data_IF_970414036359
#
_entry.id   IF_970414036359
#
_cell.length_a   1.000
_cell.length_b   1.000
_cell.length_c   1.000
_cell.angle_alpha   90.00
_cell.angle_beta   90.00
_cell.angle_gamma   90.00
#
_symmetry.space_group_name_H-M   'P 1'
#
loop_
_entity.id
_entity.type
_entity.pdbx_description
1 polymer ?
#
# COMPACT_ATOMS: atom_id res chain seq x y z
N UNK A 1 28.27 15.89 -0.69
CA UNK A 1 27.53 14.37 -0.87
C UNK A 1 26.02 14.00 -1.29
N UNK A 2 25.97 13.89 -2.36
CA UNK A 2 24.74 13.56 -2.93
C UNK A 2 24.06 12.87 -2.25
N UNK A 3 22.79 13.38 -2.09
CA UNK A 3 21.59 13.34 -0.95
C UNK A 3 21.04 11.75 -2.03
N UNK A 4 21.19 10.69 -0.99
CA UNK A 4 20.65 9.46 -0.65
C UNK A 4 18.72 9.37 -1.12
N UNK A 5 18.73 10.01 -0.34
CA UNK A 5 17.29 10.86 -0.29
C UNK A 5 16.53 10.78 -1.65
N UNK A 6 17.65 11.56 -2.69
CA UNK A 6 17.11 11.31 -4.06
C UNK A 6 16.69 10.28 -4.74
N UNK A 7 17.67 9.61 -4.45
CA UNK A 7 17.56 8.43 -5.19
C UNK A 7 16.63 7.41 -4.67
N UNK A 8 16.31 6.92 -3.76
CA UNK A 8 15.24 6.76 -2.95
C UNK A 8 13.90 7.24 -3.56
N UNK A 9 13.63 8.43 -3.87
CA UNK A 9 12.58 9.26 -4.43
C UNK A 9 12.40 8.83 -5.83
N UNK A 10 13.39 8.25 -6.55
CA UNK A 10 13.45 7.95 -8.14
C UNK A 10 13.24 6.08 -7.88
N UNK A 11 13.75 5.41 -6.92
CA UNK A 11 13.75 4.04 -6.98
C UNK A 11 11.93 3.74 -6.49
N UNK A 12 11.48 5.12 -5.55
CA UNK A 12 9.99 4.69 -5.60
C UNK A 12 8.89 4.98 -6.61
N UNK A 13 9.18 6.07 -7.32
CA UNK A 13 8.92 6.00 -8.78
C UNK A 13 9.10 4.98 -8.99
N UNK A 14 9.94 4.10 -9.18
CA UNK A 14 10.09 3.36 -10.52
C UNK A 14 9.02 1.93 -9.96
N UNK A 15 8.94 1.72 -8.26
CA UNK A 15 7.96 0.37 -7.94
C UNK A 15 6.48 0.97 -7.44
N UNK A 16 6.17 2.41 -8.27
CA UNK A 16 4.51 2.74 -7.43
C UNK A 16 4.31 2.00 -8.51
N UNK A 17 2.91 2.08 -8.28
CA UNK A 17 1.52 1.97 -9.37
C UNK A 17 1.97 2.98 -10.32
N UNK A 18 1.73 3.24 -11.67
CA UNK A 18 2.27 4.24 -12.68
C UNK A 18 0.52 5.04 -12.47
N UNK A 19 0.50 5.89 -13.04
CA UNK A 19 -0.46 6.87 -13.70
C UNK A 19 -1.88 5.98 -14.10
N UNK A 20 -1.16 5.75 -15.33
CA UNK A 20 -2.14 4.51 -16.03
C UNK A 20 -2.70 3.24 -15.16
N UNK A 21 -1.67 2.70 -14.30
CA UNK A 21 -2.24 1.98 -13.82
C UNK A 21 -3.12 2.08 -12.48
N UNK A 22 -3.02 3.16 -11.74
CA UNK A 22 -4.09 4.09 -10.96
C UNK A 22 -5.28 3.92 -11.66
N UNK A 23 -4.95 4.73 -12.66
CA UNK A 23 -6.64 5.16 -13.63
C UNK A 23 -7.23 3.81 -13.90
N UNK A 24 -6.49 2.82 -14.50
CA UNK A 24 -7.29 1.77 -14.68
C UNK A 24 -7.88 0.23 -13.24
N UNK A 25 -6.68 0.76 -12.33
CA UNK A 25 -7.59 0.49 -10.77
C UNK A 25 -8.70 1.08 -10.35
N UNK A 26 -9.00 2.68 -10.76
CA UNK A 26 -9.73 3.36 -10.22
C UNK A 26 -11.11 2.90 -11.19
N UNK A 27 -10.94 2.97 -12.58
CA UNK A 27 -11.72 2.63 -13.41
C UNK A 27 -12.53 0.98 -13.38
N UNK A 28 -11.66 0.23 -13.22
CA UNK A 28 -12.07 -1.13 -12.12
C UNK A 28 -13.01 -1.23 -10.97
N UNK A 29 -12.39 -0.65 -9.87
CA UNK A 29 -13.53 -0.74 -9.29
C UNK A 29 -14.44 0.09 -8.67
N UNK A 30 -14.75 1.32 -9.79
CA UNK A 30 -15.92 2.14 -9.59
C UNK A 30 -17.00 1.49 -10.47
N UNK A 31 -16.37 0.89 -11.27
CA UNK A 31 -17.38 0.04 -12.80
C UNK A 31 -17.85 -0.90 -11.81
N UNK A 32 -16.85 -2.00 -10.81
CA UNK A 32 -17.45 -3.46 -10.11
C UNK A 32 -18.40 -2.62 -9.29
N UNK A 33 -18.24 -1.68 -8.29
CA UNK A 33 -19.29 -1.00 -7.00
C UNK A 33 -21.00 -0.49 -7.79
N UNK A 34 -20.52 0.19 -9.34
CA UNK A 34 -21.59 0.55 -9.91
C UNK A 34 -22.82 -0.26 -10.15
N UNK A 35 -21.72 -1.58 -10.57
CA UNK A 35 -22.93 -2.56 -10.91
C UNK A 35 -23.58 -3.49 -10.15
N UNK A 36 -22.52 -3.74 -9.14
CA UNK A 36 -22.89 -4.09 -7.48
C UNK A 36 -24.28 -3.54 -7.25
N UNK A 37 -24.02 -1.99 -6.67
CA UNK A 37 -25.60 -1.24 -6.22
C UNK A 37 -26.41 -1.15 -7.00
N UNK A 38 -26.27 -1.51 -8.25
CA UNK A 38 -27.29 -1.51 -9.55
C UNK A 38 -28.02 -3.13 -9.77
N UNK A 39 -27.23 -3.57 -9.07
CA UNK A 39 -27.99 -5.43 -9.53
C UNK A 39 -29.00 -5.51 -9.25
N UNK A 40 -29.71 -6.16 -9.83
CA UNK A 40 -31.59 -6.36 -8.99
C UNK A 40 -31.73 -7.54 -8.30
N UNK A 41 -30.53 -8.29 -8.23
CA UNK A 41 -30.76 -9.45 -6.92
C UNK A 41 -29.77 -9.13 -6.13
N UNK A 42 -29.01 -8.20 -5.71
CA UNK A 42 -27.90 -7.96 -4.80
C UNK A 42 -27.90 -6.71 -4.57
N UNK A 43 -28.67 -5.35 -5.20
CA UNK A 43 -28.89 -4.06 -4.65
C UNK A 43 -29.95 -3.80 -3.47
N UNK A 44 -30.58 -4.84 -2.67
CA UNK A 44 -31.17 -4.85 -1.51
C UNK A 44 -30.66 -5.12 0.00
N UNK A 45 -29.89 -6.82 -1.05
CA UNK A 45 -28.83 -7.14 0.44
C UNK A 45 -27.65 -6.42 0.65
N UNK A 46 -27.17 -5.29 -0.83
CA UNK A 46 -25.72 -4.18 -0.11
C UNK A 46 -26.09 -3.27 0.87
N UNK A 47 -26.16 -3.33 1.88
CA UNK A 47 -25.68 -2.15 2.70
C UNK A 47 -24.66 -0.72 2.52
N UNK A 48 -23.65 -1.15 1.88
CA UNK A 48 -22.90 -0.28 0.93
C UNK A 48 -21.29 -0.91 0.92
N UNK A 49 -20.88 -0.48 0.05
CA UNK A 49 -19.42 -0.94 -0.73
C UNK A 49 -18.56 0.37 -0.22
N UNK A 50 -16.82 -0.11 -0.20
CA UNK A 50 -15.83 0.21 0.58
C UNK A 50 -14.39 -0.57 -0.32
N UNK A 51 -13.67 0.38 -0.19
CA UNK A 51 -12.04 -0.08 -0.90
C UNK A 51 -11.03 -0.65 0.87
N UNK A 52 -10.69 -1.65 0.52
CA UNK A 52 -9.61 -2.19 1.50
C UNK A 52 -8.10 -2.48 0.70
N UNK A 53 -7.76 -3.14 1.63
CA UNK A 53 -5.80 -3.60 0.88
C UNK A 53 -5.06 -2.98 0.59
N UNK A 54 -3.91 -3.07 0.36
CA UNK A 54 -2.46 -2.55 -0.35
C UNK A 54 -3.25 -1.78 -1.35
N UNK A 55 -3.98 -1.48 -2.45
CA UNK A 55 -4.23 -0.44 -2.90
C UNK A 55 -4.89 1.06 -1.89
N UNK A 56 -5.82 0.78 -1.11
CA UNK A 56 -6.48 1.52 -0.20
C UNK A 56 -5.56 2.29 0.52
N UNK A 57 -4.49 1.32 1.47
CA UNK A 57 -3.57 2.34 2.37
C UNK A 57 -2.41 2.31 1.53
N UNK A 58 -2.33 2.36 0.08
CA UNK A 58 -1.12 2.92 -0.69
C UNK A 58 0.07 2.21 -0.47
N UNK A 59 -0.01 0.99 0.05
CA UNK A 59 1.15 0.06 0.44
C UNK A 59 1.20 -1.00 -1.41
N UNK A 60 0.56 -1.05 -1.91
CA UNK A 60 0.52 -1.50 -3.19
C UNK A 60 1.95 -1.06 -4.08
N UNK A 61 2.99 -2.11 -4.13
CA UNK A 61 4.15 -2.10 -4.92
C UNK A 61 3.55 -2.89 -6.23
N UNK A 62 4.42 -2.12 -7.64
CA UNK A 62 4.06 -2.55 -8.94
C UNK A 62 3.98 -3.55 -9.32
N UNK A 63 2.96 -4.31 -9.62
CA UNK A 63 3.41 -5.52 -10.62
C UNK A 63 4.57 -6.26 -11.04
N UNK A 64 5.09 -7.33 -11.32
CA UNK A 64 5.74 -7.84 -12.11
C UNK A 64 5.52 -8.94 -12.97
N UNK A 65 6.12 -9.06 -14.07
CA UNK A 65 5.62 -10.07 -15.19
C UNK A 65 3.93 -9.49 -15.72
N UNK A 66 3.04 -10.68 -15.99
CA UNK A 66 2.16 -10.49 -16.12
C UNK A 66 0.56 -10.16 -14.95
N UNK A 67 1.38 -10.18 -14.04
CA UNK A 67 0.56 -9.48 -12.64
C UNK A 67 -0.21 -8.37 -13.07
N UNK A 68 -1.40 -7.88 -12.24
CA UNK A 68 -1.96 -6.60 -12.19
C UNK A 68 -1.97 -6.47 -10.91
N UNK A 69 -2.29 -4.61 -11.08
CA UNK A 69 -2.86 -3.94 -9.79
C UNK A 69 -4.15 -4.97 -9.48
N UNK A 70 -4.01 -4.88 -8.09
CA UNK A 70 -4.97 -5.92 -6.95
C UNK A 70 -5.80 -5.11 -6.33
N UNK A 71 -7.30 -4.76 -6.09
CA UNK A 71 -8.13 -3.82 -5.48
C UNK A 71 -9.17 -4.68 -4.96
N UNK A 72 -9.02 -4.84 -3.43
CA UNK A 72 -10.02 -5.45 -2.57
C UNK A 72 -11.20 -4.27 -2.63
N UNK A 73 -12.78 -4.69 -2.71
CA UNK A 73 -13.98 -4.46 -2.45
C UNK A 73 -14.49 -4.78 -1.36
N UNK A 74 -14.63 -3.99 -0.19
CA UNK A 74 -15.66 -4.69 0.58
C UNK A 74 -17.02 -4.32 0.56
N UNK A 75 -17.91 -5.82 0.17
CA UNK A 75 -19.47 -5.47 -0.01
C UNK A 75 -19.79 -6.29 1.35
N UNK A 76 -20.56 -4.69 2.19
CA UNK A 76 -20.99 -5.07 3.25
C UNK A 76 -22.79 -5.31 3.19
N UNK A 77 -23.29 -6.39 3.67
CA UNK A 77 -24.62 -7.11 3.29
C UNK A 77 -25.43 -6.84 4.48
N UNK A 78 -26.60 -7.25 4.44
CA UNK A 78 -27.51 -7.43 5.45
C UNK A 78 -27.61 -9.57 5.53
N UNK A 79 -26.77 -9.62 5.36
CA UNK A 79 -26.27 -11.19 5.02
C UNK A 79 -26.50 -11.76 6.62
N UNK A 80 -27.32 -12.77 7.30
CA UNK A 80 -27.12 -13.19 8.94
C UNK A 80 -26.12 -14.11 9.02
N UNK A 81 -25.07 -13.86 9.45
CA UNK A 81 -24.15 -15.36 9.74
C UNK A 81 -24.09 -16.45 10.34
N UNK A 82 -25.35 -15.86 11.20
CA UNK A 82 -25.96 -17.61 12.24
C UNK A 82 -27.33 -18.39 11.08
N UNK A 83 -27.73 -17.97 9.77
CA UNK A 83 -28.44 -18.15 9.11
C UNK A 83 -28.28 -18.69 7.76
N UNK A 84 -26.74 -18.14 7.53
CA UNK A 84 -26.25 -18.20 5.97
C UNK A 84 -24.89 -18.40 6.12
N UNK A 85 -24.24 -19.54 5.99
CA UNK A 85 -23.54 -20.79 5.99
C UNK A 85 -22.16 -19.59 4.72
N UNK A 86 -20.56 -19.05 5.09
CA UNK A 86 -20.03 -19.09 4.31
C UNK A 86 -20.11 -18.96 3.07
N UNK A 87 -20.53 -20.48 2.38
CA UNK A 87 -20.52 -21.46 1.05
C UNK A 87 -21.68 -20.31 0.42
N UNK A 88 -22.69 -20.54 0.68
CA UNK A 88 -23.87 -19.81 0.42
C UNK A 88 -23.79 -18.40 0.05
N UNK A 89 -23.05 -17.47 1.25
CA UNK A 89 -22.97 -16.02 1.27
C UNK A 89 -22.14 -15.60 -0.23
N UNK A 90 -21.48 -17.02 -0.58
CA UNK A 90 -20.44 -16.14 -1.61
C UNK A 90 -21.19 -16.46 -2.92
N UNK A 91 -22.06 -17.29 -2.95
CA UNK A 91 -22.70 -18.63 -4.33
C UNK A 91 -24.17 -17.07 -4.44
N UNK A 92 -24.19 -16.44 -3.64
CA UNK A 92 -25.19 -15.81 -4.19
C UNK A 92 -24.59 -14.18 -4.88
N UNK A 93 -23.33 -14.36 -5.02
CA UNK A 93 -22.90 -12.98 -6.38
C UNK A 93 -22.38 -13.58 -7.24
N UNK A 94 -23.11 -15.26 -7.61
CA UNK A 94 -22.05 -15.80 -8.64
C UNK A 94 -23.03 -15.55 -9.98
N UNK A 95 -24.30 -15.51 -10.27
CA UNK A 95 -25.44 -14.50 -11.58
C UNK A 95 -24.55 -13.58 -11.70
N UNK A 96 -24.34 -12.90 -10.40
CA UNK A 96 -23.47 -11.35 -10.78
C UNK A 96 -22.19 -11.58 -11.43
N UNK A 97 -20.95 -12.23 -10.95
CA UNK A 97 -20.40 -12.09 -11.59
C UNK A 97 -20.36 -12.86 -12.92
N UNK A 98 -20.76 -13.92 -12.90
CA UNK A 98 -21.40 -14.64 -14.27
C UNK A 98 -22.11 -13.86 -15.48
N UNK A 99 -22.93 -13.26 -15.11
CA UNK A 99 -23.53 -11.82 -15.98
C UNK A 99 -22.37 -10.93 -16.62
N UNK A 100 -22.11 -10.55 -15.83
CA UNK A 100 -20.74 -9.08 -15.58
C UNK A 100 -19.35 -9.57 -16.39
N UNK A 101 -18.80 -10.32 -15.94
CA UNK A 101 -17.27 -10.89 -15.85
C UNK A 101 -17.20 -12.48 -16.23
N UNK A 102 -18.04 -13.08 -17.28
CA UNK A 102 -18.31 -14.40 -17.59
C UNK A 102 -16.73 -14.80 -17.94
N UNK A 103 -16.01 -15.76 -17.57
CA UNK A 103 -14.85 -16.58 -17.98
C UNK A 103 -13.48 -15.75 -17.46
N UNK A 104 -14.09 -14.88 -16.38
CA UNK A 104 -13.04 -14.01 -16.19
C UNK A 104 -13.11 -13.45 -14.32
N UNK A 105 -13.69 -14.88 -13.98
CA UNK A 105 -14.11 -14.45 -12.51
C UNK A 105 -13.61 -16.23 -12.11
N UNK A 106 -13.16 -15.97 -10.36
CA UNK A 106 -13.26 -17.75 -9.86
C UNK A 106 -13.22 -17.39 -8.31
N UNK A 107 -13.84 -18.65 -7.94
CA UNK A 107 -14.18 -18.13 -6.45
C UNK A 107 -12.88 -18.88 -5.77
N UNK A 108 -12.40 -17.54 -4.67
CA UNK A 108 -11.44 -17.72 -3.39
C UNK A 108 -12.12 -18.07 -2.60
N UNK A 109 -10.92 -18.64 -0.93
CA UNK A 109 -11.23 -19.09 0.06
C UNK A 109 -12.48 -17.66 0.75
N UNK A 110 -12.14 -16.88 0.26
CA UNK A 110 -12.75 -15.79 1.47
C UNK A 110 -13.36 -14.55 0.76
N UNK A 111 -13.24 -14.34 -0.59
CA UNK A 111 -13.49 -13.80 -1.60
C UNK A 111 -13.92 -14.22 -3.04
N UNK A 112 -14.62 -13.61 -4.23
CA UNK A 112 -14.41 -14.34 -5.62
C UNK A 112 -13.39 -12.58 -6.16
N UNK A 113 -12.45 -13.52 -6.77
CA UNK A 113 -11.24 -13.27 -7.86
C UNK A 113 -12.06 -12.52 -9.26
N UNK A 114 -11.63 -11.48 -9.99
CA UNK A 114 -12.11 -11.12 -10.92
C UNK A 114 -11.15 -10.78 -11.35
N UNK A 115 -10.05 -11.23 -12.69
CA UNK A 115 -9.23 -11.14 -13.38
C UNK A 115 -9.66 -10.25 -14.77
N UNK A 116 -9.46 -8.84 -15.19
CA UNK A 116 -9.25 -8.28 -15.94
C UNK A 116 -8.14 -8.12 -16.72
N UNK A 117 -7.96 -7.50 -18.06
CA UNK A 117 -6.40 -7.28 -18.79
C UNK A 117 -5.91 -6.34 -18.42
N UNK A 118 -6.28 -5.32 -17.15
CA UNK A 118 -5.75 -4.01 -16.78
C UNK A 118 -5.62 -3.90 -15.29
N UNK A 119 -6.85 -5.02 -14.44
CA UNK A 119 -6.54 -4.86 -13.36
C UNK A 119 -7.44 -6.67 -12.40
N UNK A 120 -6.63 -6.47 -11.36
CA UNK A 120 -7.74 -7.58 -10.37
C UNK A 120 -8.17 -7.11 -9.57
N UNK A 121 -9.34 -7.94 -9.09
CA UNK A 121 -10.53 -6.75 -8.25
C UNK A 121 -10.75 -8.48 -7.41
N UNK A 122 -11.14 -7.92 -6.33
CA UNK A 122 -11.56 -8.77 -5.43
C UNK A 122 -12.72 -8.59 -4.40
N UNK A 123 -13.90 -9.48 -4.61
CA UNK A 123 -15.31 -8.56 -4.07
C UNK A 123 -15.24 -9.82 -2.70
N UNK A 124 -15.10 -8.86 -1.89
CA UNK A 124 -14.95 -9.49 -0.08
C UNK A 124 -16.33 -9.06 0.61
N UNK A 125 -16.88 -10.09 0.08
CA UNK A 125 -18.57 -10.11 1.09
C UNK A 125 -18.22 -9.97 2.71
N UNK A 126 -19.28 -9.46 3.39
CA UNK A 126 -19.36 -9.13 4.90
C UNK A 126 -20.53 -9.84 5.37
N UNK A 127 -20.95 -10.39 6.30
CA UNK A 127 -22.05 -10.60 7.08
C UNK A 127 -23.19 -8.94 7.50
N UNK A 128 -24.42 -9.28 8.18
CA UNK A 128 -25.16 -7.89 8.48
C UNK A 128 -23.84 -7.10 9.09
N UNK A 129 -23.86 -6.00 9.78
CA UNK A 129 -22.86 -5.02 10.70
C UNK A 129 -23.65 -4.94 11.27
N UNK A 130 -23.42 -4.75 12.86
CA UNK A 130 -23.97 -4.18 13.97
C UNK A 130 -25.20 -3.17 13.58
N UNK A 131 -26.01 -2.72 13.66
CA UNK A 131 -27.38 -1.88 13.84
C UNK A 131 -26.72 -0.75 13.91
N UNK A 132 -25.78 -0.40 14.94
CA UNK A 132 -25.19 0.85 15.22
C UNK A 132 -24.31 1.57 14.05
N UNK A 133 -23.49 0.54 13.59
CA UNK A 133 -22.54 0.83 12.79
C UNK A 133 -23.37 0.82 11.07
N UNK A 134 -24.58 0.81 10.58
CA UNK A 134 -24.72 0.57 9.48
C UNK A 134 -24.84 2.23 8.99
N UNK A 135 -25.02 3.10 9.69
CA UNK A 135 -25.16 4.79 9.07
C UNK A 135 -23.61 5.05 9.27
N UNK A 136 -22.97 4.73 10.11
CA UNK A 136 -21.32 5.02 10.17
C UNK A 136 -20.81 4.22 8.43
N UNK A 137 -20.81 3.32 8.42
CA UNK A 137 -20.98 2.59 7.40
C UNK A 137 -21.07 3.43 5.83
N UNK A 138 -22.07 3.87 5.68
CA UNK A 138 -22.61 4.45 4.61
C UNK A 138 -21.59 6.27 4.49
N UNK A 139 -20.74 6.16 5.30
CA UNK A 139 -20.72 7.85 4.94
C UNK A 139 -19.18 7.87 3.91
N UNK A 140 -18.93 9.16 3.73
CA UNK A 140 -17.70 9.71 2.91
C UNK A 140 -16.28 9.10 3.49
N UNK A 141 -16.65 9.35 4.71
CA UNK A 141 -15.22 8.84 5.34
C UNK A 141 -14.92 7.17 4.82
N UNK A 142 -15.92 6.37 4.69
CA UNK A 142 -15.76 4.54 5.01
C UNK A 142 -15.68 4.53 3.30
N UNK A 143 -16.74 5.29 2.70
CA UNK A 143 -16.75 4.88 0.96
C UNK A 143 -15.97 5.72 0.15
N UNK A 144 -15.04 6.57 0.28
CA UNK A 144 -14.11 7.22 -0.34
C UNK A 144 -13.24 6.21 -1.54
N UNK A 145 -13.24 6.90 -3.04
CA UNK A 145 -12.76 5.91 -3.54
C UNK A 145 -10.65 6.40 -3.84
N UNK A 146 -10.36 7.31 -2.58
CA UNK A 146 -9.13 7.78 -2.57
C UNK A 146 -8.37 7.04 -1.20
N UNK A 147 -6.86 6.79 -2.33
CA UNK A 147 -5.99 6.02 -0.85
C UNK A 147 -5.71 6.56 0.19
N UNK A 148 -4.99 6.24 0.57
CA UNK A 148 -4.07 7.18 1.80
C UNK A 148 -2.97 7.87 1.06
N UNK A 149 -2.45 7.45 0.07
CA UNK A 149 -0.99 8.51 -0.78
C UNK A 149 -2.22 9.70 -0.94
N UNK A 150 -3.49 9.52 -1.58
CA UNK A 150 -4.02 10.81 -2.42
C UNK A 150 -4.56 11.66 -1.21
N UNK A 151 -4.93 11.12 0.19
CA UNK A 151 -5.08 12.12 1.36
C UNK A 151 -4.21 12.48 2.49
N UNK A 152 -3.09 11.55 2.34
CA UNK A 152 -1.98 12.47 3.34
C UNK A 152 -1.07 13.47 2.46
N UNK A 153 -1.79 14.47 2.98
CA UNK A 153 -0.93 16.01 2.65
C UNK A 153 -0.82 16.30 3.90
N UNK A 154 0.47 17.53 4.11
CA UNK A 154 0.36 18.25 5.83
C UNK A 154 -0.76 18.73 6.13
N UNK A 155 -1.99 19.23 5.31
CA UNK A 155 -2.63 20.09 5.48
C UNK A 155 -4.38 19.00 5.65
N UNK A 156 -4.17 18.10 5.28
CA UNK A 156 -5.15 17.23 5.03
C UNK A 156 -4.87 15.65 5.69
N UNK A 157 -5.97 14.85 6.27
CA UNK A 157 -5.92 13.81 6.42
C UNK A 157 -7.10 13.20 6.87
N UNK A 158 -6.98 11.66 6.64
CA UNK A 158 -8.17 10.32 6.35
C UNK A 158 -8.85 10.41 7.78
N UNK A 159 -9.94 10.47 8.38
CA UNK A 159 -10.89 10.59 9.29
C UNK A 159 -11.84 9.44 9.17
N UNK A 160 -12.44 8.58 9.92
CA UNK A 160 -13.55 8.32 10.54
C UNK A 160 -14.42 8.59 11.15
N UNK A 161 -15.34 9.78 10.55
CA UNK A 161 -16.31 10.81 11.00
C UNK A 161 -17.35 10.79 9.73
N UNK A 162 -18.42 11.63 10.65
CA UNK A 162 -19.55 11.57 9.76
C UNK A 162 -19.27 12.99 8.75
N UNK A 163 -18.83 13.63 9.48
CA UNK A 163 -18.14 15.54 8.78
C UNK A 163 -17.09 15.20 8.04
N UNK A 164 -16.24 14.20 7.61
CA UNK A 164 -15.18 14.05 6.98
C UNK A 164 -15.56 13.99 5.42
N UNK A 165 -15.33 14.43 4.64
CA UNK A 165 -15.50 14.92 3.41
C UNK A 165 -14.50 14.54 2.03
N UNK A 166 -14.01 13.83 0.88
CA UNK A 166 -13.13 14.39 0.69
C UNK A 166 -12.47 15.90 0.19
N UNK A 167 -11.36 15.79 -0.07
CA UNK A 167 -10.85 17.21 -0.18
C UNK A 167 -11.53 17.79 -1.63
N UNK A 168 -11.32 19.03 -1.81
CA UNK A 168 -11.55 19.25 -3.56
C UNK A 168 -10.38 19.75 -3.83
N UNK A 169 -10.37 18.62 -4.45
CA UNK A 169 -9.06 18.92 -6.00
C UNK A 169 -8.99 20.13 -6.86
N UNK A 170 -10.02 21.05 -6.66
CA UNK A 170 -9.98 22.04 -7.30
C UNK A 170 -9.37 23.55 -6.74
N UNK A 171 -9.07 23.07 -5.54
CA UNK A 171 -9.00 24.44 -4.70
C UNK A 171 -7.26 23.61 -4.83
N UNK A 172 -6.84 24.74 -4.62
CA UNK A 172 -5.21 25.48 -4.42
C UNK A 172 -4.51 24.96 -2.94
N UNK A 173 -5.97 24.99 -2.08
CA UNK A 173 -5.10 24.32 -0.66
C UNK A 173 -6.43 24.16 -0.08
N UNK A 174 -6.91 22.75 0.13
CA UNK A 174 -7.52 21.70 0.69
C UNK A 174 -7.16 21.65 2.21
N UNK A 175 -7.74 22.10 3.10
CA UNK A 175 -7.62 22.00 4.60
C UNK A 175 -8.63 20.82 5.54
N UNK A 176 -8.29 20.12 5.97
CA UNK A 176 -9.53 19.75 7.42
C UNK A 176 -9.83 20.46 8.19
N UNK A 177 -11.24 21.01 8.00
CA UNK A 177 -11.37 21.62 9.09
C UNK A 177 -10.71 21.87 10.80
N UNK A 178 -10.71 22.59 11.43
CA UNK A 178 -10.70 22.33 12.87
C UNK A 178 -11.75 21.75 13.64
N UNK A 179 -12.88 21.88 13.19
CA UNK A 179 -14.17 20.93 13.84
C UNK A 179 -14.23 19.86 13.45
N UNK A 180 -13.58 18.94 12.20
CA UNK A 180 -13.65 17.95 11.61
C UNK A 180 -12.57 16.83 12.46
N UNK A 181 -11.03 18.29 12.70
CA UNK A 181 -9.86 17.45 13.69
C UNK A 181 -10.50 16.62 14.63
N UNK A 182 -11.52 17.89 15.50
CA UNK A 182 -11.78 18.13 16.86
C UNK A 182 -12.87 16.74 17.19
N UNK A 183 -13.20 16.23 16.28
CA UNK A 183 -14.22 15.18 16.07
C UNK A 183 -13.44 13.78 17.03
N UNK A 184 -14.49 13.07 17.16
CA UNK A 184 -13.96 12.06 17.93
C UNK A 184 -13.87 10.83 16.89
N UNK A 185 -13.20 10.38 16.43
CA UNK A 185 -12.96 9.06 15.32
C UNK A 185 -13.90 7.81 15.84
N UNK A 186 -14.82 7.74 14.90
CA UNK A 186 -15.67 6.44 15.03
C UNK A 186 -14.64 4.67 15.47
N UNK A 187 -15.13 4.18 16.67
CA UNK A 187 -14.64 2.82 17.07
C UNK A 187 -15.95 1.49 16.28
N UNK A 188 -15.47 1.73 14.77
CA UNK A 188 -16.56 0.73 14.32
C UNK A 188 -16.28 -0.96 14.53
N UNK A 189 -17.33 -1.88 14.90
CA UNK A 189 -16.91 -3.65 15.46
C UNK A 189 -16.52 -3.66 14.34
N UNK A 190 -15.42 -4.91 14.58
CA UNK A 190 -14.69 -5.79 13.38
C UNK A 190 -16.27 -6.26 12.85
N UNK A 191 -15.90 -6.33 11.35
CA UNK A 191 -16.83 -7.08 10.02
C UNK A 191 -16.65 -8.75 9.71
N UNK A 192 -17.46 -9.29 9.42
CA UNK A 192 -17.38 -10.94 9.25
C UNK A 192 -17.40 -11.22 7.78
N UNK A 193 -16.25 -11.67 7.77
CA UNK A 193 -16.16 -12.50 6.26
C UNK A 193 -16.25 -14.09 5.78
N UNK A 194 -17.07 -14.63 5.08
CA UNK A 194 -17.07 -15.73 4.96
C UNK A 194 -15.64 -16.55 4.19
N UNK A 195 -15.18 -17.29 4.71
CA UNK A 195 -14.28 -18.08 5.12
C UNK A 195 -14.81 -19.84 4.34
N UNK A 196 -14.77 -20.22 3.23
CA UNK A 196 -15.16 -21.47 2.48
C UNK A 196 -14.75 -22.26 2.78
N UNK A 197 -13.59 -22.25 2.79
CA UNK A 197 -12.65 -23.02 3.19
C UNK A 197 -12.64 -24.26 4.45
N UNK A 198 -12.69 -23.18 5.40
CA UNK A 198 -12.88 -23.80 6.95
C UNK A 198 -14.19 -23.71 7.10
N UNK A 199 -14.98 -23.26 6.16
CA UNK A 199 -16.95 -23.39 6.82
C UNK A 199 -17.25 -22.64 7.79
N UNK A 200 -16.38 -21.08 7.96
CA UNK A 200 -16.71 -20.26 9.17
C UNK A 200 -16.73 -19.12 8.72
N UNK A 201 -17.15 -17.81 9.87
CA UNK A 201 -17.07 -16.67 9.67
C UNK A 201 -16.00 -15.97 10.27
N UNK A 202 -15.59 -15.43 9.69
CA UNK A 202 -13.96 -15.10 10.14
C UNK A 202 -14.06 -13.51 10.60
N UNK A 203 -13.62 -12.91 11.51
CA UNK A 203 -13.58 -11.40 12.21
C UNK A 203 -12.69 -11.30 11.01
N UNK A 204 -12.83 -9.54 10.38
CA UNK A 204 -11.95 -8.81 9.94
C UNK A 204 -12.22 -6.91 10.12
N UNK A 205 -11.13 -6.66 10.56
CA UNK A 205 -11.27 -4.97 10.36
C UNK A 205 -10.41 -3.82 9.51
N UNK A 206 -10.95 -4.03 7.94
CA UNK A 206 -10.55 -2.99 7.43
C UNK A 206 -9.96 -1.99 7.24
N UNK A 207 -11.13 -1.64 8.24
CA UNK A 207 -11.23 0.10 8.53
C UNK A 207 -10.20 0.89 9.58
N UNK A 208 -9.41 -0.44 10.68
CA UNK A 208 -9.33 -0.42 11.32
C UNK A 208 -7.42 -0.55 11.06
N UNK A 209 -7.27 -1.20 9.98
CA UNK A 209 -5.99 -1.63 9.20
C UNK A 209 -5.35 -0.47 8.52
N UNK A 210 -6.57 0.24 8.18
CA UNK A 210 -5.62 1.69 7.41
C UNK A 210 -6.54 2.41 8.24
N UNK A 211 -6.48 2.66 9.46
CA UNK A 211 -6.64 4.04 10.47
C UNK A 211 -5.46 3.78 10.87
N UNK A 212 -4.57 2.34 11.71
CA UNK A 212 -3.40 1.84 11.73
C UNK A 212 -2.49 2.62 11.02
N UNK A 213 -2.45 2.23 9.70
CA UNK A 213 -1.69 2.52 8.78
C UNK A 213 -1.51 4.20 8.49
N UNK A 214 -2.65 4.66 8.48
CA UNK A 214 -2.70 6.82 8.39
C UNK A 214 -1.60 6.86 9.50
N UNK A 215 -1.72 6.53 11.08
CA UNK A 215 -1.38 6.76 12.50
C UNK A 215 -0.12 6.71 12.33
N UNK A 216 0.67 5.24 11.72
CA UNK A 216 1.98 4.94 11.92
C UNK A 216 2.67 5.61 10.30
N UNK A 217 1.74 5.69 9.50
CA UNK A 217 2.47 6.80 8.10
C UNK A 217 3.21 8.19 8.88
N UNK A 218 2.04 9.15 9.67
CA UNK A 218 2.13 9.83 10.67
C UNK A 218 3.30 10.21 11.39
N UNK A 219 3.36 9.17 12.10
CA UNK A 219 4.22 9.21 13.34
C UNK A 219 5.84 9.27 12.88
N UNK A 220 6.12 8.76 11.83
CA UNK A 220 7.11 8.40 11.09
C UNK A 220 7.32 9.45 9.66
N UNK A 221 6.49 10.77 10.09
CA UNK A 221 6.75 12.14 8.66
C UNK A 221 5.85 11.34 7.75
N UNK A 222 5.67 10.45 7.12
CA UNK A 222 5.27 10.00 5.65
C UNK A 222 6.16 9.01 5.56
N UNK A 223 6.91 8.68 5.87
CA UNK A 223 8.39 7.11 5.68
C UNK A 223 7.48 5.75 6.00
N UNK A 224 6.85 5.65 6.64
CA UNK A 224 6.23 4.56 6.61
C UNK A 224 5.81 3.52 5.32
N UNK A 225 4.79 4.14 4.70
CA UNK A 225 4.37 3.19 3.75
C UNK A 225 5.43 3.54 2.27
N UNK A 226 6.48 4.83 2.51
CA UNK A 226 7.54 3.98 1.50
C UNK A 226 8.24 2.88 2.20
N UNK A 227 8.61 2.74 3.27
CA UNK A 227 9.14 1.67 3.86
C UNK A 227 8.51 0.28 3.55
N UNK A 228 7.43 0.30 3.74
CA UNK A 228 6.90 -1.21 2.94
C UNK A 228 6.80 -1.17 2.05
N UNK A 229 6.98 -0.06 0.88
CA UNK A 229 6.89 -0.75 -0.72
C UNK A 229 8.27 -1.03 -1.01
N UNK A 230 9.29 -0.18 -0.36
CA UNK A 230 10.48 -0.89 -0.51
C UNK A 230 10.92 -1.61 -0.22
N UNK A 231 10.55 -2.70 0.83
CA UNK A 231 10.35 -3.91 1.64
C UNK A 231 9.64 -5.09 0.86
N UNK A 232 8.68 -4.26 0.48
CA UNK A 232 7.59 -5.56 -0.16
C UNK A 232 8.28 -5.85 -1.70
N UNK A 233 9.13 -4.90 -2.18
CA UNK A 233 9.89 -4.89 -3.23
C UNK A 233 10.57 -5.58 -3.20
N UNK A 234 11.97 -5.66 -1.76
CA UNK A 234 12.57 -6.82 -1.57
C UNK A 234 12.77 -7.83 -1.60
N UNK A 235 11.40 -8.20 -1.18
CA UNK A 235 10.41 -9.74 -0.70
C UNK A 235 10.67 -10.13 -1.60
N UNK A 236 9.54 -9.30 -2.63
CA UNK A 236 9.36 -9.73 -3.96
C UNK A 236 10.74 -10.19 -5.08
N UNK A 237 11.71 -9.61 -5.02
CA UNK A 237 12.75 -9.92 -5.78
C UNK A 237 13.97 -10.68 -5.07
N UNK A 238 13.80 -11.03 -3.82
CA UNK A 238 15.28 -11.50 -3.41
C UNK A 238 14.85 -12.85 -2.79
N UNK A 239 13.86 -12.84 -2.06
CA UNK A 239 13.23 -13.72 -1.07
C UNK A 239 12.18 -14.69 -2.40
N UNK A 240 12.84 -15.63 -2.70
CA UNK A 240 11.59 -16.39 -3.99
C UNK A 240 11.75 -17.60 -3.80
N UNK A 241 12.91 -18.10 -2.62
CA UNK A 241 12.42 -19.89 -1.94
C UNK A 241 10.84 -19.96 -0.89
N UNK A 242 10.72 -18.99 -0.61
CA UNK A 242 9.43 -18.91 0.23
C UNK A 242 8.12 -18.30 -0.41
N UNK A 243 7.13 -19.19 -0.40
CA UNK A 243 5.47 -18.53 -0.25
C UNK A 243 4.90 -17.19 0.39
N UNK A 244 5.46 -17.37 1.90
CA UNK A 244 5.20 -17.03 2.75
C UNK A 244 6.24 -16.33 3.46
N UNK A 245 6.27 -15.22 4.23
CA UNK A 245 4.98 -14.04 4.18
C UNK A 245 4.95 -13.71 2.71
N UNK A 246 3.51 -12.83 2.59
CA UNK A 246 4.04 -11.85 1.47
C UNK A 246 2.33 -11.13 1.43
N UNK A 247 2.10 -9.54 1.27
CA UNK A 247 1.03 -9.07 1.07
C UNK A 247 0.59 -8.06 2.48
N UNK A 248 -0.57 -8.49 2.94
CA UNK A 248 -0.50 -8.01 4.25
C UNK A 248 -0.03 -8.85 5.58
N UNK A 249 0.67 -9.88 5.68
CA UNK A 249 1.34 -9.99 6.98
C UNK A 249 2.34 -9.80 6.93
N UNK A 250 3.42 -9.54 5.15
CA UNK A 250 4.86 -8.63 5.11
C UNK A 250 4.93 -7.05 6.29
N UNK A 251 3.21 -6.30 5.66
CA UNK A 251 3.50 -5.39 5.40
C UNK A 251 2.80 -5.04 7.18
N UNK A 252 2.70 -5.85 8.18
CA UNK A 252 1.89 -5.98 9.30
C UNK A 252 3.46 -5.88 10.06
N UNK A 253 4.06 -6.84 9.87
CA UNK A 253 5.18 -6.95 10.27
C UNK A 253 6.52 -5.70 10.25
N UNK A 254 6.30 -5.46 8.89
CA UNK A 254 7.26 -4.36 9.03
C UNK A 254 6.48 -3.30 9.62
N UNK A 255 4.99 -2.69 9.66
CA UNK A 255 4.42 -1.85 10.79
C UNK A 255 5.05 -2.24 12.27
N UNK A 256 5.29 -3.30 12.88
CA UNK A 256 5.80 -3.84 13.96
C UNK A 256 6.75 -2.87 14.36
N UNK A 257 7.80 -3.51 13.18
CA UNK A 257 9.57 -3.65 13.15
C UNK A 257 10.00 -1.82 13.13
N UNK A 258 8.90 -1.45 11.77
CA UNK A 258 9.64 -0.16 11.74
C UNK A 258 9.35 0.98 12.74
N UNK A 259 10.60 2.21 12.89
CA UNK A 259 10.27 2.54 14.29
C UNK A 259 9.64 3.65 13.80
N UNK A 260 8.92 5.08 15.06
CA UNK A 260 8.40 5.65 14.38
C UNK A 260 8.58 6.39 14.42
N UNK A 261 10.05 7.00 14.81
CA UNK A 261 11.31 8.27 14.67
C UNK A 261 11.83 8.24 13.33
N UNK A 262 11.49 7.05 12.53
CA UNK A 262 12.54 6.90 10.92
C UNK A 262 12.91 8.31 10.60
N UNK A 263 13.95 8.37 10.24
CA UNK A 263 14.20 10.23 9.76
C UNK A 263 14.54 9.87 7.83
N UNK A 264 14.37 8.86 7.79
CA UNK A 264 14.56 8.72 6.14
C UNK A 264 14.10 7.21 5.86
N UNK A 265 13.30 6.98 4.40
CA UNK A 265 13.58 5.80 4.16
C UNK A 265 14.54 4.95 4.42
N UNK A 266 15.15 5.48 3.91
CA UNK A 266 16.77 4.71 4.11
C UNK A 266 16.82 4.00 5.16
N UNK A 267 16.82 5.07 6.32
CA UNK A 267 16.88 4.86 8.06
C UNK A 267 15.80 3.60 8.66
N UNK A 268 14.40 4.23 7.56
CA UNK A 268 13.45 3.49 8.14
C UNK A 268 13.28 1.84 7.71
N UNK A 269 14.11 1.73 6.58
CA UNK A 269 14.67 0.17 5.51
C UNK A 269 15.73 -0.54 6.70
N UNK A 270 16.72 0.11 7.12
CA UNK A 270 17.59 -0.24 7.78
C UNK A 270 17.36 -0.91 9.04
N UNK A 271 16.60 0.37 10.28
CA UNK A 271 16.17 0.00 11.02
C UNK A 271 14.58 -0.80 11.00
N UNK A 272 14.13 -1.31 10.33
CA UNK A 272 12.92 -2.60 10.05
C UNK A 272 13.92 -3.88 10.15
N UNK A 273 14.77 -3.89 9.31
CA UNK A 273 15.94 -4.99 9.21
C UNK A 273 16.32 -6.15 10.56
N UNK A 274 17.10 -4.67 11.45
CA UNK A 274 17.90 -4.53 11.93
C UNK A 274 16.19 -5.00 13.44
N UNK A 275 15.40 -4.13 13.73
CA UNK A 275 14.79 -4.21 15.15
C UNK A 275 13.96 -5.76 14.73
N UNK A 276 13.62 -6.78 13.88
CA UNK A 276 12.91 -7.60 13.65
C UNK A 276 14.18 -8.71 13.85
N UNK A 277 15.25 -8.70 13.22
CA UNK A 277 16.23 -9.26 13.46
C UNK A 277 16.55 -9.64 15.42
N UNK A 278 16.48 -8.30 15.71
CA UNK A 278 16.64 -8.11 17.77
C UNK A 278 15.45 -8.99 17.97
N UNK A 279 14.57 -8.56 17.77
CA UNK A 279 12.97 -8.97 18.56
C UNK A 279 12.81 -10.05 18.27
N UNK A 280 13.27 -11.03 17.03
CA UNK A 280 12.66 -12.56 17.11
C UNK A 280 14.08 -13.54 17.02
N UNK A 281 14.80 -12.90 17.57
CA UNK A 281 16.27 -13.94 17.95
C UNK A 281 16.04 -15.27 18.67
N UNK A 282 15.11 -14.81 19.90
CA UNK A 282 15.11 -15.93 20.00
C UNK A 282 13.68 -17.00 19.81
N UNK A 283 12.67 -16.38 19.03
CA UNK A 283 12.04 -17.26 18.24
C UNK A 283 12.56 -17.70 17.37
N UNK A 284 13.64 -17.15 16.73
CA UNK A 284 14.76 -18.03 16.05
C UNK A 284 15.94 -19.13 16.60
N UNK A 285 16.16 -18.97 17.12
CA UNK A 285 16.77 -19.70 18.53
C UNK A 285 16.18 -21.21 18.89
N UNK A 286 14.92 -20.88 18.52
CA UNK A 286 13.89 -21.82 19.35
C UNK A 286 12.92 -22.56 18.41
N UNK A 287 13.01 -21.81 17.55
CA UNK A 287 12.31 -22.85 16.21
C UNK A 287 10.96 -22.56 16.16
N UNK A 288 10.37 -21.17 17.09
CA UNK A 288 9.19 -20.87 17.03
C UNK A 288 9.03 -20.35 16.21
N UNK A 289 7.58 -19.90 16.10
CA UNK A 289 7.07 -18.88 15.10
C UNK A 289 6.33 -17.27 15.72
N UNK A 290 7.24 -16.10 15.53
CA UNK A 290 6.24 -14.99 16.77
C UNK A 290 4.54 -15.28 16.38
N UNK A 291 3.80 -14.80 16.61
CA UNK A 291 2.47 -14.15 16.87
C UNK A 291 2.36 -13.03 17.04
N UNK A 292 1.60 -12.49 15.26
CA UNK A 292 1.28 -10.86 15.09
C UNK A 292 -0.39 -11.08 14.99
N UNK A 293 -0.51 -10.56 16.03
CA UNK A 293 -1.83 -10.47 15.96
C UNK A 293 -2.54 -9.15 15.40
N UNK A 294 -3.56 -9.57 14.02
CA UNK A 294 -4.50 -8.52 13.60
C UNK A 294 -4.70 -6.95 13.81
N UNK A 295 -4.52 -6.12 12.78
CA UNK A 295 -5.02 -4.83 13.27
C UNK A 295 -6.09 -4.68 13.69
N UNK A 296 -7.09 -4.71 14.85
CA UNK A 296 -8.25 -4.48 15.05
C UNK A 296 -9.16 -6.15 15.20
N UNK A 297 -8.85 -7.04 15.34
CA UNK A 297 -8.89 -8.58 15.63
C UNK A 297 -7.50 -9.33 15.98
N UNK A 298 -7.19 -8.83 17.43
CA UNK A 298 -6.32 -9.46 18.11
C UNK A 298 -6.55 -10.53 18.19
N UNK A 299 -7.26 -11.77 18.05
CA UNK A 299 -7.48 -13.22 18.04
C UNK A 299 -7.21 -13.78 17.06
N UNK A 300 -6.58 -12.92 15.89
CA UNK A 300 -6.04 -13.49 14.32
C UNK A 300 -4.86 -13.25 14.70
N UNK A 301 -3.68 -14.31 14.07
CA UNK A 301 -2.33 -14.72 13.60
C UNK A 301 -2.23 -14.57 12.48
N UNK A 302 -1.73 -12.69 11.68
CA UNK A 302 -1.82 -12.69 10.31
C UNK A 302 -0.45 -13.62 9.93
N UNK A 303 0.44 -14.44 10.73
CA UNK A 303 1.30 -15.31 10.65
C UNK A 303 0.49 -16.85 10.26
N UNK A 304 -0.04 -17.18 10.54
CA UNK A 304 -0.76 -18.64 10.96
C UNK A 304 -0.67 -19.68 9.79
N UNK A 305 -0.33 -19.15 8.66
CA UNK A 305 0.62 -20.16 7.61
C UNK A 305 1.82 -20.12 7.39
N UNK A 306 2.72 -19.80 8.25
CA UNK A 306 4.31 -19.49 8.40
C UNK A 306 4.49 -20.52 9.24
N UNK A 307 5.06 -21.80 8.46
CA UNK A 307 5.49 -22.90 9.57
C UNK A 307 7.14 -22.39 9.95
N UNK A 308 7.46 -23.25 11.20
CA UNK A 308 8.78 -22.96 11.85
C UNK A 308 10.31 -23.13 10.48
N UNK A 309 10.38 -23.46 9.82
CA UNK A 309 11.31 -23.75 9.02
C UNK A 309 11.17 -22.76 7.72
N UNK A 310 9.80 -22.35 7.45
CA UNK A 310 9.94 -20.82 7.15
C UNK A 310 10.33 -19.68 7.78
N UNK A 311 9.63 -19.55 8.67
CA UNK A 311 10.37 -18.63 9.56
C UNK A 311 12.01 -18.36 10.04
N UNK A 312 11.90 -19.13 10.18
CA UNK A 312 13.65 -19.40 10.00
C UNK A 312 14.45 -19.19 8.78
N UNK A 313 13.90 -19.70 7.89
CA UNK A 313 14.39 -18.92 6.44
C UNK A 313 14.33 -17.73 6.44
N UNK A 314 13.02 -17.56 6.45
CA UNK A 314 13.05 -15.83 6.30
C UNK A 314 13.59 -14.89 7.16
N UNK A 315 14.28 -15.04 8.78
CA UNK A 315 14.59 -14.59 9.47
C UNK A 315 16.51 -14.66 8.87
N UNK A 316 16.85 -15.91 8.53
CA UNK A 316 18.00 -15.91 7.65
C UNK A 316 18.14 -14.64 6.74
N UNK A 317 16.99 -14.58 5.98
CA UNK A 317 17.04 -13.23 5.01
C UNK A 317 16.69 -12.32 5.85
N UNK A 318 16.29 -12.01 6.46
CA UNK A 318 15.96 -10.60 7.30
C UNK A 318 17.59 -10.20 7.88
N UNK A 319 18.38 -11.19 8.33
CA UNK A 319 19.65 -10.97 8.94
C UNK A 319 20.48 -10.71 7.96
N UNK A 320 20.51 -11.17 7.08
CA UNK A 320 21.20 -11.09 5.66
C UNK A 320 21.17 -9.59 5.28
N UNK A 321 20.19 -9.28 4.82
CA UNK A 321 19.87 -7.92 4.55
C UNK A 321 19.75 -6.98 5.60
N UNK A 322 19.85 -7.06 6.87
CA UNK A 322 19.76 -6.00 7.68
C UNK A 322 21.36 -5.79 7.92
N UNK A 323 22.79 -6.92 7.58
CA UNK A 323 23.91 -6.38 7.54
C UNK A 323 24.54 -5.53 6.05
N UNK A 324 23.63 -5.68 5.16
CA UNK A 324 23.94 -5.09 3.73
C UNK A 324 23.02 -3.69 3.87
N UNK A 325 21.88 -3.26 4.40
CA UNK A 325 21.37 -2.27 4.18
C UNK A 325 22.36 -1.63 5.37
N UNK A 326 22.84 -1.87 6.52
CA UNK A 326 23.53 -1.02 6.91
C UNK A 326 24.92 -0.87 6.85
N UNK A 327 25.51 -1.47 6.04
CA UNK A 327 26.83 -1.14 4.76
C UNK A 327 26.39 -0.22 3.83
N UNK A 328 25.16 -0.16 3.28
CA UNK A 328 24.61 0.70 2.38
C UNK A 328 24.37 1.86 2.95
N UNK A 329 23.76 2.08 4.20
CA UNK A 329 23.51 3.19 4.59
C UNK A 329 24.52 4.12 5.95
N UNK A 330 25.65 3.29 5.75
CA UNK A 330 26.70 3.85 6.42
C UNK A 330 27.97 4.28 5.67
N UNK A 331 27.97 3.98 4.15
CA UNK A 331 28.81 4.08 3.38
C UNK A 331 28.58 5.83 2.66
N UNK A 332 30.13 6.08 2.45
CA UNK A 332 30.49 7.46 2.02
C UNK A 332 30.45 7.89 0.78
N UNK A 333 30.40 7.30 0.18
CA UNK A 333 30.81 7.15 -1.81
C UNK A 333 29.43 7.09 -2.12
N UNK A 334 28.99 8.50 -2.42
CA UNK A 334 27.38 8.49 -3.16
C UNK A 334 27.20 6.99 -4.02
N UNK A 335 28.18 6.99 -5.04
CA UNK A 335 28.24 5.64 -5.91
C UNK A 335 28.40 4.32 -5.29
N UNK A 336 29.12 4.14 -4.29
CA UNK A 336 29.17 2.89 -3.87
C UNK A 336 27.90 2.50 -2.78
N UNK A 337 27.39 3.93 -2.47
CA UNK A 337 25.69 3.39 -1.32
C UNK A 337 24.75 3.47 -2.44
N UNK A 338 24.65 3.91 -3.76
CA UNK A 338 23.64 3.58 -4.25
C UNK A 338 24.00 2.13 -5.59
N UNK A 339 25.16 1.62 -5.90
CA UNK A 339 25.28 0.28 -5.96
C UNK A 339 25.07 -0.48 -4.41
N UNK A 340 25.73 -0.46 -3.56
CA UNK A 340 24.76 -1.26 -2.33
C UNK A 340 23.45 -1.20 -2.54
N UNK A 341 22.63 -0.26 -2.27
CA UNK A 341 21.21 -0.04 -2.62
C UNK A 341 20.59 -0.60 -3.42
N UNK A 342 21.39 -0.84 -4.75
CA UNK A 342 20.75 -1.39 -5.84
C UNK A 342 20.65 -2.92 -5.95
N UNK A 343 22.18 -3.82 -5.23
CA UNK A 343 22.18 -4.91 -4.37
C UNK A 343 20.87 -5.49 -3.74
N UNK A 344 20.44 -4.72 -2.93
CA UNK A 344 19.46 -4.77 -2.36
C UNK A 344 18.00 -4.85 -2.91
N UNK A 345 17.72 -4.03 -3.87
CA UNK A 345 16.11 -3.58 -4.26
C UNK A 345 16.46 -3.54 -5.66
N UNK A 346 17.48 -4.12 -6.81
CA UNK A 346 17.62 -4.67 -8.23
C UNK A 346 17.73 -3.34 -9.08
N UNK A 347 17.54 -3.67 -10.18
CA UNK A 347 18.12 -2.79 -11.35
C UNK A 347 16.97 -0.81 -10.99
N UNK A 348 15.79 -1.31 -10.64
CA UNK A 348 15.09 0.11 -10.23
C UNK A 348 15.29 1.33 -9.08
N UNK A 349 16.28 0.69 -8.13
CA UNK A 349 16.96 1.85 -7.53
C UNK A 349 18.37 1.79 -8.61
N UNK A 350 18.25 3.49 -8.81
CA UNK A 350 19.32 4.42 -9.55
C UNK A 350 20.42 4.49 -9.54
N UNK A 351 21.68 3.98 -9.93
CA UNK A 351 23.25 4.37 -9.81
C UNK A 351 24.07 5.67 -9.63
N UNK A 352 24.49 6.16 -8.64
CA UNK A 352 25.11 7.63 -9.31
C UNK A 352 25.87 7.72 -10.30
N UNK A 353 26.35 8.89 -11.05
CA UNK A 353 27.26 8.72 -11.78
C UNK A 353 28.65 8.16 -11.00
N UNK A 354 29.68 7.71 -11.62
CA UNK A 354 30.92 7.40 -11.88
C UNK A 354 31.57 8.37 -10.82
N UNK A 355 32.31 8.36 -9.79
CA UNK A 355 32.84 9.14 -9.18
C UNK A 355 34.03 9.40 -10.32
N UNK A 356 33.95 11.02 -10.57
CA UNK A 356 35.01 11.15 -11.85
C UNK A 356 36.87 11.01 -11.15
N UNK A 357 37.40 10.09 -11.55
CA UNK A 357 38.85 9.66 -11.07
C UNK A 357 39.68 11.27 -10.98
N UNK A 358 39.88 11.93 -9.87
CA UNK A 358 40.58 12.91 -9.64
C UNK A 358 42.23 12.44 -9.60
N UNK A 359 42.22 12.85 -11.37
CA UNK A 359 43.58 12.75 -11.98
C UNK A 359 44.15 13.79 -11.52
N UNK A 360 44.86 14.24 -10.60
CA UNK A 360 45.51 15.54 -10.23
C UNK A 360 45.88 16.45 -11.29
N UNK A 361 44.93 17.60 -11.89
CA UNK A 361 45.07 18.49 -12.71
C UNK A 361 44.51 19.64 -12.11
N UNK A 362 45.01 20.92 -11.10
CA UNK A 362 44.91 22.24 -10.56
C UNK A 362 44.30 22.52 -11.59
N UNK A 363 42.91 23.25 -11.78
CA UNK A 363 42.58 24.57 -12.13
C UNK A 363 41.52 25.31 -11.66
N UNK A 364 41.71 26.18 -10.74
CA UNK A 364 40.64 27.30 -10.57
C UNK A 364 40.05 27.36 -11.83
N UNK A 365 38.22 27.74 -11.18
CA UNK A 365 37.68 28.28 -12.23
C UNK A 365 35.80 28.19 -11.68
N UNK A 366 35.43 29.02 -11.10
CA UNK A 366 34.05 29.34 -10.80
C UNK A 366 33.14 29.23 -11.55
N UNK A 367 31.81 28.31 -11.16
CA UNK A 367 30.55 28.39 -11.92
C UNK A 367 29.84 29.59 -12.12
N UNK A 368 28.88 29.64 -12.35
CA UNK A 368 27.57 28.74 -13.52
C UNK A 368 26.80 29.51 -14.84
N UNK A 369 27.18 29.56 -15.75
CA UNK A 369 25.62 29.58 -16.61
C UNK A 369 26.05 29.51 -18.22
N UNK A 370 25.26 27.98 -17.91
CA UNK A 370 24.63 28.30 -19.63
C UNK A 370 23.32 28.83 -20.12
N UNK A 371 23.42 29.66 -20.77
CA UNK A 371 22.84 31.09 -21.04
C UNK A 371 24.02 31.24 -22.74
N UNK A 372 23.65 30.64 -23.86
CA UNK A 372 24.27 31.22 -25.27
C UNK A 372 23.67 32.87 -25.59
N UNK A 373 24.72 33.51 -25.95
CA UNK A 373 24.19 34.39 -26.46
C UNK A 373 23.76 34.60 -27.89
N UNK A 374 22.80 35.73 -28.47
CA UNK A 374 22.02 35.37 -29.36
C UNK A 374 23.05 36.57 -30.70
N UNK A 375 23.44 35.64 -31.69
CA UNK A 375 24.69 36.79 -32.62
C UNK A 375 23.70 37.52 -33.65
N UNK A 376 22.35 37.44 -33.60
CA UNK A 376 21.80 38.49 -34.53
C UNK A 376 20.49 39.16 -34.35
N UNK A 377 20.69 40.59 -34.39
CA UNK A 377 19.69 41.38 -34.15
C UNK A 377 18.24 40.92 -35.35
N UNK A 378 17.03 40.59 -33.82
CA UNK A 378 15.84 41.02 -34.95
C UNK A 378 15.40 42.06 -34.60
N UNK A 379 14.74 42.39 -36.66
CA UNK A 379 14.11 43.93 -36.53
C UNK A 379 12.40 43.59 -36.57
N UNK A 380 11.38 44.09 -35.99
CA UNK A 380 10.75 43.96 -35.71
C UNK A 380 10.04 44.42 -37.30
N UNK A 381 9.96 43.86 -38.49
CA UNK A 381 8.89 44.53 -39.49
C UNK A 381 7.51 44.57 -39.12
N UNK A 382 7.30 45.99 -39.26
CA UNK A 382 5.67 46.55 -38.81
C UNK A 382 4.95 45.97 -40.11
N UNK A 383 4.63 44.60 -40.14
CA UNK A 383 2.68 44.47 -41.15
C UNK A 383 1.99 44.70 -39.93
N UNK A 384 1.00 45.83 -40.10
CA UNK A 384 -0.57 46.20 -39.89
C UNK A 384 -1.26 45.12 -40.08
N UNK A 385 -1.66 44.47 -39.12
CA UNK A 385 -3.17 43.95 -39.68
C UNK A 385 -4.28 45.32 -40.02
N UNK A 386 -5.00 44.99 -40.65
CA UNK A 386 -6.28 45.69 -41.18
C UNK A 386 -7.33 44.68 -41.06
#
# INVERSE_FOLDING_TARGET
>A
MGNINTYFSDFLTGIRLTTTQKDDAKRGHTTLRNRLLADEDLKDIIVTTFLQGSYRRSTAVRPLGEKRADVDVIVVTTLDRNKVNPKDALEKFEPFVEKYYKDKWERQGRSIGISLSYVDLDIVVTSAPSEADKTSLRSKSVTTDMSLEDLMTPSYDWRLSKSWSEPDIMKAYSQLSESVRAEAEWKLEPLWIPDRDADIWEETHPLEQIRWTRDKNKMTNGNYVNVVKALKWWRTLKVTDLKYPKGYPIEHMIGDCCPDDAKSIADGVVRTFENFVSNYSTNRAWGTVPKFPDRGVPSHDVWHRITSDDFITFYDHMKDYATKARDAYDETSLRKATEKWQDIFGTKFPLAPEDDDEDGGSNKGSGPSGFTPRTEVTEPGSSRFA
#
